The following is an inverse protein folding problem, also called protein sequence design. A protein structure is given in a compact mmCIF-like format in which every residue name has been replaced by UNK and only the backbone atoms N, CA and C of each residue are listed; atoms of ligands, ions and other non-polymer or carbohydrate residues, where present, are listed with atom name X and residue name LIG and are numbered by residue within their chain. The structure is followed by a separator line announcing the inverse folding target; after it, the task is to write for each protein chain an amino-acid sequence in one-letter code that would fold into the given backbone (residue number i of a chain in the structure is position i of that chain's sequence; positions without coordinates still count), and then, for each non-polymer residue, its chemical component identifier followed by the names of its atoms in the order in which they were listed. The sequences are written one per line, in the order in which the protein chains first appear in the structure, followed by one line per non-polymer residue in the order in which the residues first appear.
data_IF_676198065150
#
_entry.id   IF_676198065150
#
_cell.length_a   1.000
_cell.length_b   1.000
_cell.length_c   1.000
_cell.angle_alpha   90.00
_cell.angle_beta   90.00
_cell.angle_gamma   90.00
#
_symmetry.space_group_name_H-M   'P 1'
#
loop_
_entity.id
_entity.type
_entity.pdbx_description
1 polymer ?
#
# COMPACT_ATOMS: atom_id res chain seq x y z
N UNK A 1 4.62 -7.31 12.05
CA UNK A 1 3.71 -7.53 11.05
C UNK A 1 4.60 -7.28 9.28
N UNK A 2 4.15 -8.39 8.86
CA UNK A 2 4.78 -8.92 7.51
C UNK A 2 4.54 -7.99 6.32
N UNK A 3 5.27 -7.28 5.54
CA UNK A 3 5.14 -6.46 4.49
C UNK A 3 5.13 -7.48 3.04
N UNK A 4 4.29 -7.47 2.34
CA UNK A 4 4.21 -8.20 1.24
C UNK A 4 3.81 -7.49 0.03
N UNK A 5 4.28 -7.97 -1.06
CA UNK A 5 3.71 -7.57 -2.50
C UNK A 5 2.54 -7.52 -3.02
N UNK A 6 1.88 -6.69 -3.00
CA UNK A 6 0.22 -6.88 -3.36
C UNK A 6 -0.64 -7.03 -2.34
N UNK A 7 -0.46 -6.61 -1.23
CA UNK A 7 -1.01 -5.89 -0.09
C UNK A 7 -1.42 -4.74 -0.03
N UNK A 8 -3.29 -4.88 -0.30
CA UNK A 8 -4.08 -3.74 -0.27
C UNK A 8 -4.20 -3.14 0.78
N UNK A 9 -3.93 -1.75 1.47
CA UNK A 9 -4.47 -1.28 2.51
C UNK A 9 -5.93 -0.49 2.73
N UNK A 10 -6.49 -0.24 3.37
CA UNK A 10 -7.61 0.99 2.79
C UNK A 10 -7.73 2.34 4.00
N UNK A 11 -7.46 3.17 3.95
CA UNK A 11 -7.04 4.27 4.91
C UNK A 11 -8.28 5.29 4.29
N UNK A 12 -9.23 5.61 4.98
CA UNK A 12 -10.09 5.90 5.11
C UNK A 12 -11.27 5.76 3.61
N UNK A 13 -10.90 6.84 2.51
CA UNK A 13 -11.69 6.56 1.10
C UNK A 13 -10.76 6.26 0.27
N UNK A 14 -9.31 6.13 0.78
CA UNK A 14 -7.96 5.80 -0.29
C UNK A 14 -7.93 4.11 0.09
N UNK A 15 -7.59 3.78 -0.95
CA UNK A 15 -6.81 2.51 -0.76
C UNK A 15 -4.54 3.12 -1.37
N UNK A 16 -4.34 1.47 -0.62
CA UNK A 16 -2.95 2.08 -0.60
C UNK A 16 -2.62 -0.27 -1.14
N UNK A 17 -1.70 0.21 -2.48
CA UNK A 17 -1.44 -1.16 -2.60
C UNK A 17 0.20 -1.27 -2.59
N UNK A 18 0.72 -2.24 -2.32
CA UNK A 18 2.19 -1.65 -2.69
C UNK A 18 2.24 -2.98 -3.79
N UNK A 19 3.37 -1.86 -4.46
CA UNK A 19 3.63 -2.66 -6.14
C UNK A 19 4.80 -3.30 -5.89
N UNK A 20 5.80 -2.76 -4.77
CA UNK A 20 7.50 -3.14 -5.22
C UNK A 20 7.60 -3.03 -3.52
N UNK A 21 8.47 -4.39 -2.82
CA UNK A 21 9.42 -4.70 -1.52
C UNK A 21 10.61 -4.74 -1.74
N UNK A 22 11.38 -3.72 -1.51
CA UNK A 22 12.75 -3.79 -1.50
C UNK A 22 13.71 -4.27 -0.28
N UNK A 23 14.56 -4.03 -0.06
CA UNK A 23 15.15 -4.57 1.40
C UNK A 23 14.72 -3.43 2.46
N UNK A 24 14.70 -2.16 2.13
CA UNK A 24 15.00 -1.03 2.85
C UNK A 24 13.66 -0.01 2.64
N UNK A 25 13.31 -0.42 1.53
CA UNK A 25 12.24 0.61 0.69
C UNK A 25 10.93 -0.03 0.38
N UNK A 26 10.08 0.58 -0.19
CA UNK A 26 8.32 0.06 -0.05
C UNK A 26 7.86 1.08 -1.22
N UNK A 27 7.80 -0.06 -2.64
CA UNK A 27 7.14 1.33 -3.68
C UNK A 27 5.30 0.80 -3.11
N UNK A 28 4.66 1.70 -3.27
CA UNK A 28 2.99 1.67 -3.17
C UNK A 28 2.55 2.73 -4.28
N UNK A 29 1.51 2.43 -4.01
CA UNK A 29 0.33 3.22 -5.02
C UNK A 29 -0.70 3.74 -4.67
N UNK A 30 -1.03 4.76 -4.11
CA UNK A 30 -2.39 5.45 -3.77
C UNK A 30 -3.61 5.88 -5.04
N UNK A 31 -4.59 4.85 -4.30
CA UNK A 31 -5.75 5.07 -5.48
C UNK A 31 -7.36 5.31 -4.71
N UNK A 32 -7.93 5.84 -5.00
CA UNK A 32 -9.32 5.96 -4.84
C UNK A 32 -10.38 4.64 -4.99
N UNK A 33 -9.87 4.12 -6.43
CA UNK A 33 -10.80 2.99 -6.57
C UNK A 33 -9.80 1.70 -6.98
N UNK A 34 -10.10 0.63 -6.22
CA UNK A 34 -8.79 -0.50 -6.31
C UNK A 34 -9.39 -0.90 -7.62
N UNK A 35 -10.20 -1.06 -8.27
CA UNK A 35 -10.26 -1.67 -9.50
C UNK A 35 -9.78 -1.10 -10.81
N UNK A 36 -9.80 0.71 -11.36
CA UNK A 36 -9.61 0.92 -11.93
C UNK A 36 -7.86 1.12 -11.96
N UNK A 37 -6.83 1.06 -10.75
CA UNK A 37 -5.94 0.97 -10.27
C UNK A 37 -5.52 2.04 -11.01
N UNK A 38 -5.60 3.23 -10.77
CA UNK A 38 -5.74 4.86 -11.34
C UNK A 38 -5.16 5.04 -9.84
N UNK A 39 -3.87 5.75 -10.04
CA UNK A 39 -2.99 6.34 -9.07
C UNK A 39 -1.68 6.71 -8.91
N UNK A 40 -1.38 7.55 -8.17
CA UNK A 40 0.37 7.55 -8.26
C UNK A 40 1.22 6.79 -7.19
N UNK A 41 2.32 6.40 -7.82
CA UNK A 41 3.16 5.82 -6.87
C UNK A 41 4.38 6.54 -6.24
N UNK A 42 4.21 6.20 -4.76
CA UNK A 42 5.45 6.46 -4.18
C UNK A 42 6.34 5.46 -3.66
N UNK A 43 8.08 6.01 -3.21
CA UNK A 43 8.90 5.36 -3.21
C UNK A 43 9.12 5.72 -1.52
N UNK A 44 9.11 5.24 -0.87
CA UNK A 44 9.13 5.79 0.82
C UNK A 44 10.14 4.35 1.46
N UNK A 45 10.61 4.69 2.60
CA UNK A 45 11.36 3.72 3.65
C UNK A 45 9.93 2.57 4.25
N UNK A 46 10.39 1.36 4.75
CA UNK A 46 9.78 0.82 5.61
C UNK A 46 9.41 1.15 6.60
N UNK A 47 9.87 2.10 7.14
CA UNK A 47 9.71 2.83 8.52
C UNK A 47 8.30 3.88 8.69
N UNK A 48 8.42 4.55 7.05
CA UNK A 48 7.28 5.43 6.78
C UNK A 48 6.17 4.80 6.32
N UNK A 49 6.60 4.01 5.70
CA UNK A 49 5.33 2.75 5.19
C UNK A 49 4.24 2.56 6.14
N UNK A 50 5.29 1.64 7.07
CA UNK A 50 4.40 1.01 8.48
C UNK A 50 4.10 2.48 9.54
N UNK A 51 4.50 3.61 9.51
CA UNK A 51 3.61 4.51 9.84
C UNK A 51 2.49 5.54 9.22
N UNK A 52 2.27 5.45 7.76
CA UNK A 52 1.55 5.65 6.47
C UNK A 52 0.18 4.82 7.46
N UNK A 53 0.40 3.40 7.11
CA UNK A 53 -0.46 2.11 7.34
C UNK A 53 -0.86 2.03 8.52
N UNK A 54 -0.56 2.88 9.55
CA UNK A 54 -1.01 2.84 10.63
C UNK A 54 -2.24 3.44 11.45
N UNK A 55 -3.09 1.83 11.68
CA UNK A 55 -4.91 2.21 11.54
C UNK A 55 -5.65 1.93 10.03
N UNK A 56 -4.53 1.67 9.04
CA UNK A 56 -5.41 1.41 7.84
C UNK A 56 -6.06 -0.01 8.11
N UNK A 57 -6.97 -0.80 7.44
CA UNK A 57 -7.00 -1.68 7.28
C UNK A 57 -6.57 -2.73 6.16
N UNK A 58 -5.92 -3.63 6.78
CA UNK A 58 -5.24 -4.79 5.47
C UNK A 58 -6.43 -5.42 5.16
N UNK A 59 -7.08 -4.92 3.58
CA UNK A 59 -7.82 -5.99 2.84
C UNK A 59 -7.20 -7.26 2.05
N UNK A 60 -7.76 -8.41 2.26
CA UNK A 60 -7.60 -9.65 1.34
C UNK A 60 -8.36 -9.22 0.22
N UNK A 61 -6.95 -8.57 -0.54
CA UNK A 61 -7.69 -8.73 -2.37
C UNK A 61 -7.24 -9.86 -2.66
N UNK A 62 -7.80 -11.19 -2.96
CA UNK A 62 -7.52 -11.64 -4.54
C UNK A 62 -7.91 -11.14 -5.65
N UNK A 63 -6.75 -10.40 -6.67
CA UNK A 63 -6.93 -9.79 -8.14
C UNK A 63 -7.60 -11.05 -8.83
#
# INVERSE_FOLDING_TARGET
MKLQQNQLYKQGEEYIRIVELARLAVSYKTMTDPITAEGTTHLVTKKEFCRLIKGAELLDYEP
#
